data_IF_784829644896
#
_entry.id   IF_784829644896
#
_cell.length_a   1.000
_cell.length_b   1.000
_cell.length_c   1.000
_cell.angle_alpha   90.00
_cell.angle_beta   90.00
_cell.angle_gamma   90.00
#
_symmetry.space_group_name_H-M   'P 1'
#
loop_
_entity.id
_entity.type
_entity.pdbx_description
1 polymer ?
#
# COMPACT_ATOMS: atom_id res chain seq x y z
N UNK A 1 -1.56 -28.96 -8.57
CA UNK A 1 -1.67 -28.29 -6.88
C UNK A 1 -0.55 -27.91 -6.27
N UNK A 2 -0.87 -26.56 -6.77
CA UNK A 2 0.66 -25.58 -6.24
C UNK A 2 0.17 -25.20 -5.12
N UNK A 3 1.40 -25.22 -3.85
CA UNK A 3 1.14 -25.50 -2.89
C UNK A 3 1.13 -23.45 -2.44
N UNK A 4 0.16 -24.17 -1.38
CA UNK A 4 -0.28 -22.63 -0.55
C UNK A 4 1.06 -21.89 0.02
N UNK A 5 1.66 -21.13 -0.41
CA UNK A 5 2.89 -20.63 -0.06
C UNK A 5 2.76 -19.92 1.30
N UNK A 6 3.06 -20.76 2.47
CA UNK A 6 3.07 -20.60 4.05
C UNK A 6 3.91 -18.69 3.96
N UNK A 7 3.25 -17.65 4.78
CA UNK A 7 3.56 -17.06 4.64
C UNK A 7 4.86 -16.69 5.74
N UNK A 8 5.37 -17.45 6.82
CA UNK A 8 6.26 -17.56 7.35
C UNK A 8 8.13 -17.75 6.46
N UNK A 9 7.83 -18.44 5.18
CA UNK A 9 8.98 -18.61 4.59
C UNK A 9 9.00 -18.22 3.08
N UNK A 10 8.34 -16.80 2.94
CA UNK A 10 8.75 -16.08 1.39
C UNK A 10 9.76 -15.75 1.01
N UNK A 11 10.72 -15.45 -0.23
CA UNK A 11 11.63 -14.83 0.10
C UNK A 11 11.45 -13.22 0.47
N UNK A 12 10.36 -12.17 0.53
CA UNK A 12 10.29 -11.10 1.23
C UNK A 12 9.86 -11.06 2.35
N UNK A 13 9.67 -12.31 3.53
CA UNK A 13 9.34 -12.30 4.82
C UNK A 13 10.94 -12.49 5.31
N UNK A 14 11.75 -13.31 4.25
CA UNK A 14 12.78 -13.79 5.14
C UNK A 14 14.25 -12.72 4.53
N UNK A 15 14.04 -12.43 3.47
CA UNK A 15 15.21 -11.45 2.93
C UNK A 15 14.73 -10.27 3.30
N UNK A 16 13.76 -9.57 3.88
CA UNK A 16 13.67 -8.16 4.63
C UNK A 16 14.05 -8.50 6.21
N UNK A 17 14.19 -9.45 6.82
CA UNK A 17 15.12 -9.89 8.32
C UNK A 17 16.63 -9.53 7.55
N UNK A 18 16.82 -10.79 7.13
CA UNK A 18 18.57 -10.53 6.28
C UNK A 18 18.97 -9.42 6.03
N UNK A 19 18.15 -8.28 5.39
CA UNK A 19 18.62 -6.93 4.66
C UNK A 19 19.06 -6.45 6.44
N UNK A 20 17.82 -6.18 6.96
CA UNK A 20 17.80 -5.31 8.54
C UNK A 20 19.04 -5.92 9.08
N UNK A 21 19.10 -6.94 9.10
CA UNK A 21 20.63 -7.36 9.98
C UNK A 21 21.80 -6.75 9.58
N UNK A 22 21.43 -6.96 8.24
CA UNK A 22 22.96 -6.79 7.28
C UNK A 22 23.27 -5.35 8.06
N UNK A 23 22.04 -4.47 7.92
CA UNK A 23 22.47 -2.82 8.09
C UNK A 23 22.45 -2.52 9.21
N UNK A 24 21.54 -2.82 10.79
CA UNK A 24 22.03 -2.77 11.63
C UNK A 24 23.77 -2.97 12.20
N UNK A 25 24.32 -4.18 11.92
CA UNK A 25 25.54 -4.69 11.58
C UNK A 25 26.71 -3.75 11.45
N UNK A 26 26.43 -2.90 10.48
CA UNK A 26 27.00 -1.16 10.04
C UNK A 26 26.60 -0.47 10.81
N UNK A 27 25.96 -0.08 11.41
CA UNK A 27 25.57 1.66 12.05
C UNK A 27 26.27 1.13 13.17
N UNK A 28 26.84 0.06 13.96
CA UNK A 28 27.89 -0.46 15.35
C UNK A 28 29.32 0.14 14.52
N UNK A 29 29.42 -0.20 13.66
CA UNK A 29 30.94 0.33 13.14
C UNK A 29 31.42 2.07 12.63
N UNK A 30 29.93 2.83 12.75
CA UNK A 30 30.12 4.13 11.97
C UNK A 30 30.13 4.86 13.34
N UNK A 31 30.77 5.55 13.93
CA UNK A 31 30.93 6.89 15.25
C UNK A 31 29.84 7.99 14.33
N UNK A 32 29.06 8.30 14.95
CA UNK A 32 28.38 9.36 16.16
C UNK A 32 27.19 10.45 15.37
N UNK A 33 26.86 9.73 14.43
CA UNK A 33 25.36 11.12 13.86
C UNK A 33 24.14 9.55 14.12
N UNK A 34 23.27 9.82 14.82
CA UNK A 34 21.96 9.40 15.00
C UNK A 34 21.22 9.73 13.16
N UNK A 35 21.44 8.88 12.26
CA UNK A 35 21.35 8.97 10.84
C UNK A 35 19.45 8.73 10.71
N UNK A 36 18.56 9.44 11.28
CA UNK A 36 17.19 9.10 11.11
C UNK A 36 16.54 9.44 9.92
N UNK A 37 17.42 8.13 8.71
CA UNK A 37 16.72 8.17 7.80
C UNK A 37 16.37 6.57 7.30
N UNK A 38 15.39 6.37 6.69
CA UNK A 38 15.23 4.57 6.48
C UNK A 38 15.98 4.28 5.39
N UNK A 39 16.80 3.38 6.14
CA UNK A 39 17.67 2.25 5.63
C UNK A 39 17.24 0.88 5.14
N UNK A 40 15.63 0.58 5.43
CA UNK A 40 15.26 -0.17 4.94
C UNK A 40 13.55 0.66 4.20
N UNK A 41 13.60 0.48 2.90
CA UNK A 41 12.39 1.20 2.23
C UNK A 41 11.17 -0.33 1.93
N UNK A 42 10.42 -0.43 2.31
CA UNK A 42 9.93 -1.77 1.92
C UNK A 42 8.21 -1.53 1.16
N UNK A 43 8.34 -2.00 -0.62
CA UNK A 43 7.00 -1.81 -1.30
C UNK A 43 6.08 -2.79 -0.77
N UNK A 44 5.00 -2.73 0.20
CA UNK A 44 3.91 -3.42 0.02
C UNK A 44 2.19 -3.15 -0.75
N UNK A 45 1.45 -3.09 -0.09
CA UNK A 45 0.10 -3.11 -0.84
C UNK A 45 -0.98 -2.28 0.09
N UNK A 46 -1.51 -0.99 0.03
CA UNK A 46 -2.68 -0.64 0.80
C UNK A 46 -3.46 -2.32 0.55
N UNK A 47 -4.43 -2.24 1.78
CA UNK A 47 -5.13 -3.58 1.96
C UNK A 47 -4.66 -4.50 2.87
N UNK A 48 -3.52 -4.76 2.91
CA UNK A 48 -3.15 -5.71 3.15
C UNK A 48 -3.70 -6.02 5.14
N UNK A 49 -3.86 -5.44 5.85
CA UNK A 49 -4.63 -5.40 6.89
C UNK A 49 -6.29 -6.11 6.82
N UNK A 50 -6.60 -5.64 5.45
CA UNK A 50 -8.41 -5.53 5.62
C UNK A 50 -8.79 -6.84 5.42
N UNK A 51 -8.19 -8.04 5.10
CA UNK A 51 -8.56 -9.57 5.35
C UNK A 51 -8.90 -10.11 6.37
N UNK A 52 -8.05 -9.03 7.41
CA UNK A 52 -8.31 -9.66 9.29
C UNK A 52 -8.95 -8.56 10.03
N UNK A 53 -9.92 -7.69 9.49
CA UNK A 53 -10.44 -6.41 10.52
C UNK A 53 -11.88 -7.32 10.50
N UNK A 54 -12.21 -6.88 11.56
CA UNK A 54 -13.42 -7.27 12.51
C UNK A 54 -14.76 -6.85 11.21
N UNK A 55 -15.54 -7.31 11.70
CA UNK A 55 -17.00 -7.17 10.88
C UNK A 55 -17.67 -5.90 11.40
N UNK A 56 -17.67 -5.12 12.48
CA UNK A 56 -17.59 -3.60 12.55
C UNK A 56 -16.57 -2.82 11.79
N UNK A 57 -15.23 -3.63 11.37
CA UNK A 57 -14.30 -2.00 11.40
C UNK A 57 -14.77 -2.66 9.75
N UNK A 58 -15.04 -3.65 9.03
CA UNK A 58 -15.42 -3.52 7.37
C UNK A 58 -16.68 -3.03 7.25
N UNK A 59 -17.58 -3.12 8.06
CA UNK A 59 -18.67 -2.20 8.04
C UNK A 59 -18.76 -0.67 8.29
N UNK A 60 -17.67 -0.29 8.97
CA UNK A 60 -17.80 1.01 9.27
C UNK A 60 -16.38 1.60 8.45
N UNK A 61 -16.09 0.77 7.09
CA UNK A 61 -15.01 0.94 6.08
C UNK A 61 -15.91 0.94 5.07
N UNK A 62 -16.60 0.23 4.57
CA UNK A 62 -17.15 -0.58 3.54
C UNK A 62 -16.79 -0.42 2.09
N UNK A 63 -16.85 1.17 1.66
CA UNK A 63 -16.15 1.33 0.55
C UNK A 63 -14.62 1.02 0.25
N UNK A 64 -13.91 0.53 1.36
CA UNK A 64 -12.56 -0.47 1.26
C UNK A 64 -12.17 -1.49 1.36
N UNK A 65 -13.32 -2.18 2.27
CA UNK A 65 -13.00 -3.20 3.05
C UNK A 65 -13.25 -4.82 2.47
N UNK A 66 -14.05 -4.52 0.86
CA UNK A 66 -14.43 -5.44 0.36
C UNK A 66 -14.12 -5.24 -1.58
N UNK A 67 -12.79 -4.47 -1.88
CA UNK A 67 -12.53 -4.26 -2.98
C UNK A 67 -11.51 -5.18 -3.41
N UNK A 68 -11.35 -6.00 -4.99
CA UNK A 68 -11.03 -6.96 -5.46
C UNK A 68 -9.88 -7.78 -4.78
N UNK A 69 -8.89 -6.95 -4.56
CA UNK A 69 -7.66 -7.88 -4.43
C UNK A 69 -8.02 -8.24 -2.97
N UNK A 70 -8.72 -7.09 -1.98
CA UNK A 70 -8.71 -8.23 -0.39
C UNK A 70 -9.94 -8.98 -0.58
N UNK A 71 -10.79 -8.83 -1.45
CA UNK A 71 -11.87 -10.21 -1.43
C UNK A 71 -11.48 -11.30 -2.03
N UNK A 72 -10.50 -11.52 -3.06
CA UNK A 72 -10.25 -12.41 -3.49
C UNK A 72 -8.77 -12.86 -3.09
N UNK A 73 -8.14 -11.99 -2.89
CA UNK A 73 -6.41 -12.56 -1.91
C UNK A 73 -5.44 -13.29 -2.75
N UNK A 74 -5.47 -13.24 -4.17
CA UNK A 74 -4.85 -14.58 -4.70
C UNK A 74 -3.74 -15.18 -4.61
N UNK A 75 -3.43 -16.16 -4.12
CA UNK A 75 -2.04 -16.93 -3.47
C UNK A 75 -2.19 -16.33 -1.89
N UNK A 76 -2.93 -15.70 -1.47
CA UNK A 76 -2.62 -15.26 -0.18
C UNK A 76 -1.43 -13.85 -0.07
N UNK A 77 -1.23 -13.50 -1.29
CA UNK A 77 -0.28 -12.39 -1.18
C UNK A 77 -0.59 -11.54 -0.19
N UNK A 78 -1.61 -10.53 0.10
CA UNK A 78 -1.92 -9.67 1.18
C UNK A 78 -0.98 -10.03 2.47
N UNK A 79 -1.57 -11.56 2.73
CA UNK A 79 -0.78 -12.32 3.98
C UNK A 79 0.44 -12.23 4.18
N UNK A 80 1.07 -12.93 2.91
CA UNK A 80 2.93 -12.28 3.09
C UNK A 80 2.85 -10.85 3.11
N UNK A 81 2.49 -10.09 2.87
CA UNK A 81 2.85 -8.61 2.90
C UNK A 81 2.78 -8.25 4.04
N UNK A 82 1.58 -8.55 4.73
CA UNK A 82 1.50 -8.42 5.98
C UNK A 82 2.70 -8.65 7.26
N UNK A 83 2.60 -9.86 7.15
CA UNK A 83 3.68 -10.78 7.58
C UNK A 83 4.83 -10.35 7.03
N UNK A 84 5.54 -9.93 6.53
CA UNK A 84 6.99 -9.34 6.31
C UNK A 84 6.72 -7.50 6.93
N UNK A 85 6.03 -7.06 6.32
CA UNK A 85 5.83 -5.97 7.17
C UNK A 85 6.06 -5.74 8.95
N UNK A 86 5.44 -6.77 9.22
CA UNK A 86 5.27 -6.79 10.84
C UNK A 86 6.97 -7.48 11.27
N UNK A 87 7.90 -8.43 10.63
CA UNK A 87 9.10 -8.44 10.61
C UNK A 87 9.92 -6.98 10.27
N UNK A 88 10.01 -6.61 9.46
CA UNK A 88 10.27 -5.28 9.13
C UNK A 88 10.49 -4.30 10.55
N UNK A 89 8.90 -4.30 11.14
CA UNK A 89 8.92 -2.95 12.40
C UNK A 89 9.58 -3.95 13.42
N UNK A 90 9.61 -4.98 13.74
CA UNK A 90 10.65 -5.87 15.12
C UNK A 90 11.70 -5.68 14.66
N UNK A 91 12.02 -5.65 13.29
CA UNK A 91 13.90 -5.76 13.18
C UNK A 91 14.84 -4.69 13.20
N UNK A 92 14.40 -3.51 14.19
CA UNK A 92 15.07 -2.52 14.91
C UNK A 92 15.32 -2.00 13.95
N UNK A 93 15.88 -2.01 12.84
CA UNK A 93 16.54 -1.06 11.64
C UNK A 93 15.94 0.04 11.26
N UNK A 94 16.21 1.20 10.95
CA UNK A 94 15.45 2.57 10.72
C UNK A 94 14.48 2.02 9.10
N UNK A 95 13.29 1.98 9.28
CA UNK A 95 12.63 1.97 8.32
C UNK A 95 11.56 2.73 7.24
N UNK A 96 11.16 1.99 6.48
CA UNK A 96 10.08 2.88 5.99
C UNK A 96 9.19 1.84 5.38
N UNK A 97 7.30 1.65 5.22
CA UNK A 97 6.67 0.44 4.47
C UNK A 97 5.64 1.43 3.60
N UNK A 98 5.59 1.34 2.62
CA UNK A 98 4.97 2.44 1.39
C UNK A 98 3.70 1.27 0.82
N UNK A 99 2.71 1.60 0.78
CA UNK A 99 1.27 0.65 0.40
C UNK A 99 0.68 1.26 -0.57
N UNK A 100 1.44 1.31 -2.29
CA UNK A 100 0.27 1.96 -2.75
C UNK A 100 -1.08 1.64 -3.09
N UNK A 101 -1.66 2.26 -3.45
CA UNK A 101 -3.14 1.70 -3.58
C UNK A 101 -3.20 0.84 -5.29
N UNK A 102 -4.09 0.77 -6.18
CA UNK A 102 -4.02 0.09 -7.59
C UNK A 102 -3.22 0.37 -8.43
N UNK A 103 -2.16 -0.45 -8.93
CA UNK A 103 -1.19 0.18 -9.74
C UNK A 103 -1.73 -0.02 -11.14
N UNK A 104 -1.41 1.32 -11.96
CA UNK A 104 -2.10 1.27 -13.32
C UNK A 104 -1.46 2.08 -14.20
N UNK A 105 -0.72 1.81 -15.34
CA UNK A 105 0.28 2.55 -16.06
C UNK A 105 -0.41 3.21 -16.96
N UNK A 106 -1.43 3.23 -17.36
CA UNK A 106 -2.35 4.03 -18.06
C UNK A 106 -3.04 5.27 -17.09
N UNK A 107 -2.96 5.25 -15.95
CA UNK A 107 -2.75 6.13 -15.01
C UNK A 107 -2.35 7.57 -15.32
N UNK A 108 -2.55 8.84 -15.58
CA UNK A 108 -1.39 9.85 -15.47
C UNK A 108 -0.18 9.49 -14.47
N UNK A 109 1.00 9.86 -14.94
CA UNK A 109 1.92 10.06 -13.98
C UNK A 109 2.46 11.37 -13.90
N UNK A 110 3.64 11.75 -12.79
CA UNK A 110 3.74 13.24 -12.31
C UNK A 110 2.71 13.72 -11.86
N UNK A 111 1.20 12.69 -11.05
CA UNK A 111 0.27 13.03 -10.35
C UNK A 111 0.83 12.91 -8.73
N UNK A 112 0.01 14.12 -8.23
CA UNK A 112 0.14 14.35 -7.04
C UNK A 112 -0.11 13.63 -6.27
N UNK A 113 0.67 12.77 -5.45
CA UNK A 113 0.52 11.88 -4.14
C UNK A 113 -0.46 12.22 -2.84
N UNK A 114 -1.66 11.32 -2.95
CA UNK A 114 -2.19 11.56 -1.23
C UNK A 114 -1.79 10.26 -0.47
N UNK A 115 -1.25 10.73 0.98
CA UNK A 115 -0.93 9.77 1.63
C UNK A 115 -2.30 9.63 2.57
N UNK A 116 -2.00 8.44 3.34
CA UNK A 116 -3.04 8.19 4.63
C UNK A 116 -2.83 6.93 5.34
N UNK A 117 -2.97 6.99 6.93
CA UNK A 117 -2.86 5.38 7.30
C UNK A 117 -4.13 4.94 8.05
N UNK A 118 -3.58 3.68 8.43
CA UNK A 118 -5.00 3.05 8.87
C UNK A 118 -5.35 2.12 7.73
N UNK A 119 -4.73 1.93 6.25
CA UNK A 119 -5.28 1.07 5.86
C UNK A 119 -6.28 1.38 4.93
N UNK A 120 -6.79 2.30 5.09
CA UNK A 120 -8.27 2.75 4.43
C UNK A 120 -8.13 3.25 3.43
N UNK A 121 -7.32 3.74 2.58
CA UNK A 121 -6.66 4.18 1.08
C UNK A 121 -7.34 3.01 -0.02
N UNK A 122 -8.30 3.49 -1.09
CA UNK A 122 -8.34 3.21 -2.53
C UNK A 122 -8.44 4.43 -3.53
N UNK A 123 -7.29 3.75 -4.39
CA UNK A 123 -7.35 4.70 -5.75
C UNK A 123 -6.71 3.87 -6.70
N UNK A 124 -5.83 4.90 -7.65
CA UNK A 124 -5.15 4.48 -8.63
C UNK A 124 -3.85 5.27 -8.23
N UNK A 125 -2.23 4.23 -9.01
CA UNK A 125 -0.95 4.93 -8.96
C UNK A 125 -0.45 4.67 -9.90
N UNK A 126 0.38 5.62 -10.87
CA UNK A 126 1.20 4.75 -12.05
C UNK A 126 2.42 4.38 -10.98
N UNK A 127 2.99 3.10 -11.84
CA UNK A 127 3.65 2.78 -11.11
C UNK A 127 5.69 3.53 -11.21
N UNK A 128 5.49 4.63 -12.46
CA UNK A 128 6.56 5.56 -12.52
C UNK A 128 6.66 6.13 -10.93
N UNK A 129 4.91 7.06 -10.60
CA UNK A 129 5.01 7.87 -9.54
C UNK A 129 5.45 6.76 -8.16
N UNK A 130 4.97 5.38 -8.10
CA UNK A 130 5.68 4.60 -7.12
C UNK A 130 7.06 4.68 -6.83
N UNK A 131 7.68 4.13 -8.16
CA UNK A 131 8.99 4.42 -7.92
C UNK A 131 9.66 5.77 -7.46
N UNK A 132 9.28 6.75 -7.80
CA UNK A 132 9.14 7.98 -7.37
C UNK A 132 9.36 8.30 -6.10
N UNK A 133 8.34 7.94 -5.62
CA UNK A 133 8.27 7.77 -4.01
C UNK A 133 8.81 7.20 -2.92
N UNK A 134 9.22 5.69 -3.49
CA UNK A 134 10.01 4.69 -3.28
C UNK A 134 11.85 5.59 -2.87
N UNK A 135 12.06 5.88 -4.26
CA UNK A 135 13.42 6.95 -3.92
C UNK A 135 13.21 8.24 -3.14
N UNK A 136 12.35 9.16 -3.28
CA UNK A 136 12.31 10.05 -2.45
C UNK A 136 12.12 9.74 -0.72
N UNK A 137 11.38 8.39 -0.24
CA UNK A 137 12.13 8.21 0.99
C UNK A 137 13.15 7.82 1.53
N UNK A 138 14.01 7.55 0.68
CA UNK A 138 15.42 7.23 1.25
C UNK A 138 16.20 8.46 1.56
N UNK A 139 15.90 9.67 1.44
CA UNK A 139 16.31 11.24 1.62
C UNK A 139 15.17 11.94 2.53
N UNK A 140 14.05 11.76 2.86
CA UNK A 140 13.17 11.80 3.61
C UNK A 140 12.59 11.15 5.15
N UNK A 141 13.38 12.19 6.21
CA UNK A 141 13.83 11.81 7.48
C UNK A 141 12.02 11.67 7.75
N UNK A 142 11.28 11.99 7.69
CA UNK A 142 9.69 12.38 8.01
C UNK A 142 8.90 10.61 7.31
N UNK A 143 9.74 10.34 6.59
CA UNK A 143 9.04 8.92 6.40
C UNK A 143 9.51 7.45 7.29
N UNK A 144 10.39 7.90 8.29
CA UNK A 144 11.40 6.73 9.00
C UNK A 144 10.23 6.83 9.98
N UNK A 145 10.27 5.27 10.24
CA UNK A 145 9.39 4.52 11.67
C UNK A 145 8.66 4.61 10.72
N UNK A 146 7.01 4.95 9.66
CA UNK A 146 6.31 5.04 9.20
C UNK A 146 5.95 3.98 8.42
N UNK A 147 5.09 2.90 8.44
CA UNK A 147 3.83 2.68 6.93
C UNK A 147 2.67 3.90 6.99
N UNK A 148 2.50 3.59 5.56
CA UNK A 148 1.47 4.79 4.98
C UNK A 148 0.96 4.37 3.76
N UNK A 149 -0.06 4.79 3.50
CA UNK A 149 -0.67 4.27 2.23
C UNK A 149 -0.82 6.04 1.02
N UNK A 150 -0.77 5.19 -0.47
CA UNK A 150 -0.54 6.23 -1.29
C UNK A 150 -1.12 5.99 -2.61
N UNK A 151 -1.94 7.09 -3.16
CA UNK A 151 -2.81 6.76 -4.49
C UNK A 151 -2.66 8.08 -5.06
N UNK A 152 -2.70 8.56 -6.24
CA UNK A 152 -2.55 10.03 -6.96
C UNK A 152 -3.51 10.28 -7.42
N UNK A 153 -3.49 11.73 -7.31
CA UNK A 153 -4.83 12.23 -7.74
C UNK A 153 -4.37 12.96 -9.61
N UNK A 154 -5.03 12.61 -10.25
CA UNK A 154 -4.92 12.37 -11.28
C UNK A 154 -5.55 14.18 -12.01
N UNK A 155 -3.98 14.77 -13.11
CA UNK A 155 -4.23 15.94 -13.30
C UNK A 155 -3.93 17.12 -12.38
N UNK A 156 -3.29 16.85 -10.89
CA UNK A 156 -2.46 17.56 -10.56
C UNK A 156 -1.19 17.63 -10.04
N UNK A 157 -0.39 18.20 -10.08
CA UNK A 157 0.98 18.07 -10.09
C UNK A 157 1.20 17.68 -8.74
N UNK A 158 2.43 17.38 -8.24
CA UNK A 158 3.24 16.96 -6.94
C UNK A 158 3.68 18.35 -6.20
N UNK A 159 3.58 18.60 -5.24
CA UNK A 159 4.11 19.72 -4.15
C UNK A 159 5.31 19.96 -4.85
N UNK A 160 5.80 20.85 -4.60
CA UNK A 160 7.19 21.23 -4.95
C UNK A 160 8.05 20.93 -3.75
N UNK A 161 7.48 21.02 -2.64
CA UNK A 161 8.75 21.15 -1.49
C UNK A 161 8.51 19.17 -1.28
N UNK A 162 8.18 18.45 -2.25
CA UNK A 162 8.43 17.13 -2.11
C UNK A 162 7.64 16.47 -0.85
N UNK A 163 7.68 15.21 -1.33
CA UNK A 163 6.74 14.23 0.08
C UNK A 163 6.89 15.05 1.40
N UNK A 164 8.08 15.26 2.34
CA UNK A 164 8.15 15.11 3.63
C UNK A 164 7.11 15.89 4.00
N UNK A 165 6.40 17.37 3.91
CA UNK A 165 6.02 17.77 4.84
C UNK A 165 4.00 17.46 5.04
N UNK A 166 3.96 16.32 4.08
CA UNK A 166 2.76 15.37 4.04
C UNK A 166 2.96 14.46 4.93
N UNK A 167 3.86 13.60 4.58
CA UNK A 167 4.60 13.13 5.38
C UNK A 167 5.26 12.97 7.22
N UNK A 168 5.33 14.29 7.68
CA UNK A 168 5.45 14.68 8.62
C UNK A 168 4.23 14.95 9.65
N UNK A 169 3.08 14.79 9.24
CA UNK A 169 1.76 14.92 9.36
C UNK A 169 1.04 13.45 9.47
N UNK A 170 1.92 12.37 9.76
CA UNK A 170 1.66 10.50 9.96
C UNK A 170 2.50 10.74 11.18
N UNK A 171 1.76 9.56 11.58
CA UNK A 171 2.03 9.07 12.95
C UNK A 171 3.16 8.13 12.84
N UNK A 172 4.40 7.58 13.52
CA UNK A 172 5.43 6.79 13.93
C UNK A 172 4.48 5.66 14.02
N UNK A 173 4.77 4.16 13.55
CA UNK A 173 4.54 3.15 14.11
C UNK A 173 4.19 2.94 15.34
N UNK A 174 5.58 3.38 16.18
CA UNK A 174 5.52 3.34 17.76
C UNK A 174 4.36 4.18 18.47
N UNK A 175 3.44 4.98 17.93
CA UNK A 175 2.00 5.92 18.22
C UNK A 175 1.43 4.72 17.81
N UNK A 176 1.47 3.46 17.48
CA UNK A 176 0.39 2.58 17.35
C UNK A 176 -0.69 3.17 15.81
N UNK A 177 -2.05 2.68 15.57
CA UNK A 177 -2.78 3.04 14.35
C UNK A 177 -3.52 4.69 15.13
N UNK A 178 -3.85 5.35 14.38
CA UNK A 178 -4.56 6.56 14.20
C UNK A 178 -5.57 5.82 15.10
N UNK A 179 -7.53 6.50 15.62
CA UNK A 179 -8.10 6.49 15.98
C UNK A 179 -8.72 6.82 15.73
N UNK A 180 -10.44 5.57 15.54
CA UNK A 180 -11.18 5.77 14.88
C UNK A 180 -11.95 7.01 14.57
N UNK A 181 -11.79 8.04 15.19
CA UNK A 181 -12.63 9.16 15.03
C UNK A 181 -11.74 10.12 13.49
N UNK A 182 -10.36 9.66 13.78
CA UNK A 182 -9.15 9.82 12.99
C UNK A 182 -9.62 9.46 11.64
N UNK A 183 -9.45 8.09 11.65
CA UNK A 183 -10.07 7.30 10.25
C UNK A 183 -10.80 7.53 10.01
N UNK A 184 -11.80 7.71 10.65
CA UNK A 184 -13.08 7.98 9.58
C UNK A 184 -13.36 8.88 9.20
N UNK A 185 -12.49 10.87 9.67
CA UNK A 185 -12.79 11.27 9.40
C UNK A 185 -11.64 11.49 7.35
N UNK A 186 -10.53 10.72 7.79
CA UNK A 186 -9.36 10.50 6.61
C UNK A 186 -10.32 9.56 5.53
N UNK A 187 -10.82 8.64 6.05
CA UNK A 187 -11.85 7.96 5.11
C UNK A 187 -12.91 8.49 4.31
N UNK A 188 -13.47 9.57 5.15
CA UNK A 188 -14.62 9.76 4.17
C UNK A 188 -13.90 11.23 3.39
N UNK A 189 -12.66 11.40 3.44
CA UNK A 189 -12.27 12.18 2.72
C UNK A 189 -11.35 11.47 1.49
N UNK A 190 -11.01 10.64 1.67
CA UNK A 190 -10.32 9.82 0.77
C UNK A 190 -11.50 9.11 0.02
N UNK A 191 -12.92 8.89 0.35
CA UNK A 191 -13.68 8.25 -1.01
C UNK A 191 -14.25 9.28 -1.69
N UNK A 192 -14.22 11.07 -1.59
CA UNK A 192 -14.36 11.52 -2.63
C UNK A 192 -13.08 11.74 -3.75
N UNK A 193 -11.95 11.12 -3.21
CA UNK A 193 -11.08 10.86 -4.24
C UNK A 193 -10.92 9.81 -5.28
N UNK A 194 -12.14 9.17 -4.86
CA UNK A 194 -11.77 7.74 -6.13
C UNK A 194 -12.07 8.31 -6.98
N UNK A 195 -12.02 7.56 -8.40
CA UNK A 195 -11.64 7.85 -9.63
C UNK A 195 -13.39 7.46 -10.07
N UNK A 196 -13.90 7.87 -11.64
CA UNK A 196 -15.14 7.53 -11.43
C UNK A 196 -16.06 8.23 -11.04
N UNK A 197 -17.39 8.12 -11.78
CA UNK A 197 -18.69 9.00 -11.27
C UNK A 197 -19.29 8.08 -10.21
N UNK A 198 -19.19 6.90 -10.20
CA UNK A 198 -20.08 5.70 -9.17
C UNK A 198 -19.31 6.18 -7.86
N UNK A 199 -18.12 6.15 -8.00
CA UNK A 199 -17.70 6.40 -6.81
C UNK A 199 -17.43 4.93 -5.28
N UNK A 200 -17.45 3.91 -6.35
CA UNK A 200 -17.70 2.67 -5.55
C UNK A 200 -16.16 1.78 -5.80
N UNK A 201 -15.65 1.65 -5.17
CA UNK A 201 -14.62 0.64 -5.40
C UNK A 201 -14.70 -0.82 -4.72
N UNK A 202 -15.73 -0.86 -3.54
CA UNK A 202 -15.71 -2.40 -3.63
C UNK A 202 -17.16 -3.19 -4.76
N UNK A 203 -17.54 -2.28 -5.41
CA UNK A 203 -18.47 -2.87 -6.22
C UNK A 203 -17.71 -3.68 -7.93
N UNK A 204 -16.11 -2.98 -8.02
CA UNK A 204 -15.67 -3.25 -8.81
C UNK A 204 -14.96 -5.07 -8.91
N UNK A 205 -15.12 -5.91 -10.29
CA UNK A 205 -14.72 -6.85 -10.29
C UNK A 205 -12.60 -6.77 -9.94
N UNK A 206 -12.32 -7.64 -10.19
CA UNK A 206 -10.69 -7.85 -10.40
C UNK A 206 -10.44 -7.37 -11.34
N UNK A 207 -9.29 -6.81 -11.25
CA UNK A 207 -8.99 -6.31 -13.32
C UNK A 207 -9.87 -5.24 -14.01
N UNK A 208 -11.24 -4.48 -13.30
CA UNK A 208 -11.74 -3.70 -13.92
C UNK A 208 -11.35 -2.14 -13.62
N UNK A 209 -11.53 -1.12 -14.33
CA UNK A 209 -11.24 -0.10 -14.05
C UNK A 209 -12.81 0.66 -13.72
N UNK A 210 -12.20 1.70 -12.86
CA UNK A 210 -13.24 2.71 -12.58
C UNK A 210 -14.10 3.41 -13.88
N UNK A 211 -13.76 3.83 -15.04
CA UNK A 211 -14.56 3.70 -16.26
C UNK A 211 -15.22 3.15 -16.67
N UNK A 212 -14.57 1.53 -16.71
CA UNK A 212 -15.53 0.46 -17.21
C UNK A 212 -16.39 0.48 -16.04
N UNK A 213 -16.50 0.41 -14.72
CA UNK A 213 -17.30 0.56 -13.96
C UNK A 213 -19.13 1.27 -14.19
N UNK A 214 -18.24 2.57 -14.82
CA UNK A 214 -19.34 3.39 -14.73
C UNK A 214 -20.03 3.22 -15.95
N UNK A 215 -19.56 2.61 -17.09
CA UNK A 215 -20.03 2.34 -18.22
C UNK A 215 -20.69 0.98 -18.39
N UNK A 216 -20.56 0.44 -16.94
CA UNK A 216 -21.12 -1.08 -16.88
C UNK A 216 -20.68 -1.93 -17.80
N UNK A 217 -19.42 -2.25 -17.91
CA UNK A 217 -18.34 -2.91 -19.26
C UNK A 217 -17.74 -4.08 -18.23
N UNK A 218 -17.65 -4.72 -18.13
CA UNK A 218 -16.61 -5.94 -18.15
C UNK A 218 -15.14 -6.02 -17.58
N UNK A 219 -14.67 -6.06 -16.49
CA UNK A 219 -12.96 -5.35 -16.19
C UNK A 219 -12.39 -7.18 -17.31
N UNK A 220 -10.62 -6.91 -17.39
CA UNK A 220 -10.90 -8.00 -18.41
C UNK A 220 -10.22 -9.70 -17.73
N UNK A 221 -11.05 -9.65 -15.97
CA UNK A 221 -10.56 -10.94 -15.31
C UNK A 221 -12.06 -11.64 -15.32
N UNK A 222 -13.28 -11.05 -15.67
CA UNK A 222 -14.43 -11.58 -15.54
C UNK A 222 -15.49 -10.47 -14.99
N UNK A 223 -17.04 -11.13 -14.39
CA UNK A 223 -17.63 -10.56 -13.81
C UNK A 223 -17.35 -10.67 -11.92
N UNK A 224 -17.78 -9.30 -11.80
CA UNK A 224 -17.92 -9.87 -9.99
C UNK A 224 -18.63 -10.95 -9.42
N UNK A 225 -17.55 -11.47 -8.45
CA UNK A 225 -18.09 -12.99 -8.34
C UNK A 225 -17.93 -14.19 -8.96
N UNK A 226 -17.52 -13.63 -10.43
CA UNK A 226 -17.05 -14.43 -11.43
C UNK A 226 -15.73 -14.32 -11.92
N UNK A 227 -14.45 -13.79 -11.30
CA UNK A 227 -13.30 -13.43 -11.73
C UNK A 227 -12.70 -14.61 -11.67
N UNK A 228 -11.58 -14.90 -12.96
CA UNK A 228 -10.44 -15.45 -12.98
C UNK A 228 -9.03 -15.17 -12.59
N UNK A 229 -9.79 -14.88 -10.47
CA UNK A 229 -8.20 -14.26 -9.75
C UNK A 229 -6.92 -15.39 -10.22
N UNK A 230 -6.66 -16.69 -10.80
CA UNK A 230 -5.48 -17.43 -11.33
C UNK A 230 -4.97 -16.38 -12.21
N UNK A 231 -5.50 -16.25 -13.13
CA UNK A 231 -5.26 -15.33 -14.51
C UNK A 231 -4.43 -14.02 -14.12
N UNK A 232 -4.70 -13.57 -13.03
CA UNK A 232 -4.48 -12.65 -12.47
C UNK A 232 -2.70 -12.24 -11.54
N UNK A 233 -2.02 -13.51 -11.63
CA UNK A 233 -0.59 -13.51 -11.54
C UNK A 233 0.29 -12.76 -12.62
N UNK A 234 0.83 -12.50 -12.24
CA UNK A 234 1.93 -11.63 -13.53
C UNK A 234 2.80 -12.63 -13.97
N UNK A 235 2.36 -12.77 -15.33
CA UNK A 235 3.05 -13.65 -16.10
C UNK A 235 4.80 -13.42 -16.06
N UNK A 236 5.70 -14.45 -16.06
CA UNK A 236 6.75 -13.89 -16.07
C UNK A 236 6.88 -13.07 -17.26
N UNK A 237 7.70 -12.28 -17.15
CA UNK A 237 8.61 -11.52 -18.12
C UNK A 237 9.22 -12.33 -18.64
N UNK A 238 8.93 -12.35 -19.94
CA UNK A 238 9.78 -13.27 -21.02
C UNK A 238 10.84 -12.29 -21.46
#
# INVERSE_FOLDING_TARGET
MFGIMTPRRSIDAMGVSYLANAFLSREKEVNGEEDNLAKVVMLSSAGVTRPRWSDEKKEMFAGCADIPIVRLNPFGILDVKADSEEKLRQSNVNYSIFRPGGLNDNWPSGSRPVFSQGDIAVGRINRKDVATILVDILTTPEATGKTFEGVALAGYPPAVEGIGKALSRLQPDTAGIPSNEVLSASYNAMQQLLPGEKQDAAALAMGQTYEQLDKDEIGRLGKRGQENAEAAAPRPSS
#
